data_IF_282603516116
#
_entry.id   IF_282603516116
#
_cell.length_a   1.000
_cell.length_b   1.000
_cell.length_c   1.000
_cell.angle_alpha   90.00
_cell.angle_beta   90.00
_cell.angle_gamma   90.00
#
_symmetry.space_group_name_H-M   'P 1'
#
loop_
_entity.id
_entity.type
_entity.pdbx_description
1 polymer ?
#
# COMPACT_ATOMS: atom_id res chain seq x y z
N UNK A 1 -1.10 -13.51 21.23
CA UNK A 1 -1.74 -13.22 22.51
C UNK A 1 -2.21 -12.04 23.20
N UNK A 2 -3.12 -12.40 24.08
CA UNK A 2 -3.76 -11.24 24.51
C UNK A 2 -2.77 -10.54 26.02
N UNK A 3 -2.40 -9.53 25.94
CA UNK A 3 -1.32 -9.17 26.96
C UNK A 3 -3.01 -8.87 28.72
N UNK A 4 -3.59 -8.80 28.53
CA UNK A 4 -5.03 -8.93 29.68
C UNK A 4 -5.14 -9.81 30.06
N UNK A 5 -5.88 -11.08 29.32
CA UNK A 5 -5.98 -12.00 29.96
C UNK A 5 -5.54 -13.22 29.39
N UNK A 6 -3.83 -13.35 28.89
CA UNK A 6 -3.54 -14.67 27.89
C UNK A 6 -3.78 -15.12 27.27
N UNK A 7 -5.17 -14.83 26.78
CA UNK A 7 -5.97 -15.98 25.98
C UNK A 7 -5.30 -15.46 24.17
N UNK A 8 -6.24 -15.83 23.26
CA UNK A 8 -6.14 -15.86 21.92
C UNK A 8 -6.33 -13.95 21.79
N UNK A 9 -5.51 -13.48 20.53
CA UNK A 9 -5.46 -12.46 19.89
C UNK A 9 -5.47 -12.67 18.46
N UNK A 10 -6.18 -11.98 17.78
CA UNK A 10 -6.47 -11.50 16.28
C UNK A 10 -5.28 -10.28 15.72
N UNK A 11 -3.75 -10.15 15.15
CA UNK A 11 -3.71 -8.99 14.91
C UNK A 11 -4.47 -7.95 13.95
N UNK A 12 -5.49 -6.92 14.54
CA UNK A 12 -5.80 -5.87 13.37
C UNK A 12 -5.08 -5.61 11.96
N UNK A 13 -4.18 -4.71 12.64
CA UNK A 13 -2.84 -4.45 11.69
C UNK A 13 -1.48 -4.34 12.27
N UNK A 14 -0.39 -4.08 11.61
CA UNK A 14 1.09 -3.47 12.36
C UNK A 14 1.22 -2.38 11.87
N UNK A 15 2.01 -1.59 12.97
CA UNK A 15 2.57 0.16 12.24
C UNK A 15 3.93 -0.17 11.79
N UNK A 16 4.11 0.01 11.43
CA UNK A 16 5.96 0.01 10.61
C UNK A 16 6.38 1.56 10.71
N UNK A 17 7.22 1.69 10.81
CA UNK A 17 8.33 3.28 11.09
C UNK A 17 9.22 3.12 10.30
N UNK A 18 9.50 3.53 9.35
CA UNK A 18 11.18 4.11 9.11
C UNK A 18 12.14 4.35 10.02
N UNK A 19 13.56 3.91 10.22
CA UNK A 19 14.55 4.67 11.32
C UNK A 19 14.83 5.40 10.83
N UNK A 20 15.24 6.68 11.05
CA UNK A 20 16.43 7.85 11.12
C UNK A 20 17.26 8.41 11.48
N UNK A 21 18.49 8.62 11.28
CA UNK A 21 19.57 8.78 12.08
C UNK A 21 19.54 10.01 12.57
N UNK A 22 20.03 10.79 13.59
CA UNK A 22 19.31 11.85 13.78
C UNK A 22 20.87 12.90 13.07
N UNK A 23 21.00 14.05 11.96
CA UNK A 23 21.77 14.79 11.68
C UNK A 23 22.73 15.02 12.87
N UNK A 24 22.61 15.46 14.19
CA UNK A 24 23.16 16.44 15.12
C UNK A 24 23.62 15.23 15.98
N UNK A 25 23.04 14.31 16.86
CA UNK A 25 23.30 13.69 17.73
C UNK A 25 23.77 11.84 17.60
N UNK A 26 23.24 11.46 16.05
CA UNK A 26 23.81 10.09 15.40
C UNK A 26 22.44 9.33 16.14
N UNK A 27 21.97 9.89 16.56
CA UNK A 27 20.83 8.53 17.50
C UNK A 27 19.61 8.59 16.41
N UNK A 28 19.72 6.87 15.99
CA UNK A 28 18.69 5.92 15.78
C UNK A 28 17.61 5.85 15.92
N UNK A 29 16.33 6.45 15.57
CA UNK A 29 14.59 6.36 15.79
C UNK A 29 13.97 5.94 15.02
N UNK A 30 13.02 5.66 15.27
CA UNK A 30 11.65 5.21 14.13
C UNK A 30 11.30 6.57 14.43
N UNK A 31 10.80 7.19 13.24
CA UNK A 31 9.94 8.46 12.87
C UNK A 31 8.81 8.26 13.83
N UNK A 32 8.10 7.28 14.30
CA UNK A 32 6.88 7.46 14.89
C UNK A 32 7.65 7.31 16.07
N UNK A 33 8.07 7.80 17.45
CA UNK A 33 8.73 8.06 18.41
C UNK A 33 9.02 9.62 18.56
N UNK A 34 9.11 10.02 17.17
CA UNK A 34 9.63 11.59 17.41
C UNK A 34 8.69 12.50 17.41
N UNK A 35 8.48 13.71 18.04
CA UNK A 35 7.73 14.33 18.88
C UNK A 35 7.50 15.39 17.47
N UNK A 36 6.37 16.22 17.16
CA UNK A 36 6.47 17.43 16.73
C UNK A 36 6.65 18.58 17.59
N UNK A 37 7.06 19.13 16.50
CA UNK A 37 7.38 21.01 17.37
C UNK A 37 7.14 22.13 16.46
N UNK A 38 6.77 23.10 17.15
CA UNK A 38 6.87 23.93 16.43
C UNK A 38 7.84 25.34 16.34
N UNK A 39 8.36 25.28 15.04
CA UNK A 39 9.01 26.28 14.37
C UNK A 39 8.94 27.26 13.53
N UNK A 40 9.74 28.34 13.94
CA UNK A 40 9.41 29.72 13.09
C UNK A 40 9.37 29.40 11.45
N UNK A 41 8.38 30.12 10.66
CA UNK A 41 8.46 29.46 8.94
C UNK A 41 10.02 30.76 8.67
N UNK A 42 10.33 29.74 7.98
CA UNK A 42 11.74 31.10 7.18
C UNK A 42 11.33 31.91 6.65
N UNK A 43 9.91 32.66 5.75
CA UNK A 43 9.32 33.10 4.71
C UNK A 43 8.58 33.80 5.63
N UNK A 44 8.20 34.39 6.77
CA UNK A 44 7.55 34.90 7.09
C UNK A 44 6.50 34.88 8.70
N UNK A 45 5.70 35.31 8.87
CA UNK A 45 4.93 35.16 10.24
C UNK A 45 4.15 34.18 10.47
N UNK A 46 4.53 33.53 11.70
CA UNK A 46 3.81 32.06 11.89
C UNK A 46 4.84 30.93 12.15
N UNK A 47 4.29 29.90 12.70
CA UNK A 47 5.13 28.63 13.29
C UNK A 47 4.69 27.83 11.99
N UNK A 48 5.61 26.39 11.53
CA UNK A 48 5.19 25.33 11.00
C UNK A 48 5.65 24.01 12.09
N UNK A 49 4.81 23.29 11.66
CA UNK A 49 5.07 21.99 12.54
C UNK A 49 6.03 21.16 11.91
N UNK A 50 7.08 20.87 12.60
CA UNK A 50 8.42 19.94 12.14
C UNK A 50 8.38 18.22 13.20
N UNK A 51 8.45 17.33 12.73
CA UNK A 51 9.28 16.41 13.18
C UNK A 51 10.44 16.03 13.77
N UNK A 52 11.01 16.48 15.19
CA UNK A 52 12.17 16.60 15.80
C UNK A 52 12.63 15.16 16.59
N UNK A 53 13.93 15.58 16.47
CA UNK A 53 14.82 14.28 17.32
C UNK A 53 14.29 14.12 18.53
N UNK A 54 13.71 13.00 19.44
CA UNK A 54 13.83 13.35 20.76
C UNK A 54 14.93 13.34 21.75
N UNK A 55 15.89 12.85 21.33
CA UNK A 55 17.19 12.82 22.24
C UNK A 55 17.97 14.75 22.72
N UNK A 56 17.52 15.13 20.51
CA UNK A 56 18.02 16.67 21.20
C UNK A 56 17.37 17.41 21.46
N UNK A 57 15.88 17.30 21.35
CA UNK A 57 14.79 17.75 21.83
C UNK A 57 14.55 17.73 23.57
N UNK A 58 15.20 16.44 24.51
CA UNK A 58 15.36 16.38 25.74
C UNK A 58 16.54 17.09 26.50
N UNK A 59 17.68 17.86 25.34
CA UNK A 59 18.58 18.58 25.48
C UNK A 59 18.36 20.06 25.37
N UNK A 60 17.41 20.40 24.87
CA UNK A 60 17.09 21.39 24.58
C UNK A 60 17.48 22.18 23.31
N UNK A 61 16.96 20.75 22.07
CA UNK A 61 17.81 21.65 21.00
C UNK A 61 16.56 20.78 19.78
N UNK A 62 16.19 21.75 19.13
CA UNK A 62 15.30 21.03 17.94
C UNK A 62 15.69 21.21 16.65
N UNK A 63 16.31 19.51 16.40
CA UNK A 63 16.80 18.92 15.22
C UNK A 63 15.53 18.61 14.93
N UNK A 64 15.26 18.87 13.32
CA UNK A 64 14.52 18.88 12.86
C UNK A 64 15.10 17.11 11.83
N UNK A 65 13.50 15.99 11.95
CA UNK A 65 13.78 15.24 11.39
C UNK A 65 13.21 15.14 9.80
N UNK A 66 13.67 15.31 9.06
CA UNK A 66 12.97 15.33 7.47
C UNK A 66 13.08 13.89 6.67
N UNK A 67 11.70 14.20 6.27
CA UNK A 67 11.78 12.46 5.60
C UNK A 67 12.76 11.93 4.05
N UNK A 68 12.94 13.35 3.96
CA UNK A 68 13.13 13.51 1.83
C UNK A 68 15.02 13.86 2.02
N UNK A 69 15.66 14.79 3.67
CA UNK A 69 17.30 14.82 3.63
C UNK A 69 17.79 13.61 4.79
N UNK A 70 17.57 13.31 5.62
CA UNK A 70 17.49 12.33 6.66
C UNK A 70 17.58 11.51 6.26
N UNK A 71 19.02 10.53 6.70
CA UNK A 71 19.55 9.44 6.66
C UNK A 71 18.26 8.61 7.26
N UNK A 72 18.08 7.39 6.39
CA UNK A 72 16.66 6.69 6.88
C UNK A 72 17.74 5.22 6.70
N UNK A 73 16.54 3.88 7.41
CA UNK A 73 16.97 2.82 7.68
C UNK A 73 15.78 1.91 7.42
N UNK A 74 16.02 0.78 7.16
CA UNK A 74 14.86 -0.16 6.83
C UNK A 74 13.49 -0.39 8.11
N UNK A 75 12.28 -0.57 7.84
CA UNK A 75 11.45 0.02 8.79
C UNK A 75 11.43 -1.20 9.86
N UNK A 76 11.00 -0.57 10.75
CA UNK A 76 10.65 -1.35 12.00
C UNK A 76 9.16 -2.10 12.57
N UNK A 77 8.31 -2.61 13.54
CA UNK A 77 7.49 -2.76 13.43
C UNK A 77 7.41 -1.51 15.33
N UNK A 78 6.07 -1.03 15.11
CA UNK A 78 6.18 -0.06 16.09
C UNK A 78 5.12 0.09 17.10
N UNK A 79 3.83 -0.21 16.51
CA UNK A 79 2.72 -0.46 17.14
C UNK A 79 1.83 -2.24 16.32
N UNK A 80 0.91 -2.69 17.52
CA UNK A 80 0.13 -3.85 17.30
C UNK A 80 -1.31 -3.14 17.48
N UNK A 81 -1.52 -3.57 17.21
CA UNK A 81 -3.29 -3.46 16.90
C UNK A 81 -4.35 -4.64 16.85
N UNK A 82 -4.58 -5.52 18.05
CA UNK A 82 -4.97 -6.56 18.00
C UNK A 82 -6.84 -6.32 18.94
N UNK A 83 -7.25 -7.33 18.43
CA UNK A 83 -8.60 -7.77 18.94
C UNK A 83 -8.49 -9.56 19.73
N UNK A 84 -8.76 -9.33 21.66
CA UNK A 84 -9.04 -10.30 22.14
C UNK A 84 -10.51 -11.34 21.34
N UNK A 85 -10.10 -12.62 21.54
CA UNK A 85 -11.08 -13.12 20.86
C UNK A 85 -11.64 -14.24 22.37
N UNK A 86 -11.33 -14.31 23.03
CA UNK A 86 -11.58 -14.91 24.38
C UNK A 86 -11.95 -14.24 25.40
N UNK A 87 -13.01 -12.87 25.05
CA UNK A 87 -14.01 -11.97 25.66
C UNK A 87 -13.35 -11.42 26.55
N UNK A 88 -12.32 -10.75 26.70
CA UNK A 88 -11.99 -9.10 27.38
C UNK A 88 -12.69 -7.74 26.82
N UNK A 89 -12.74 -6.95 27.69
CA UNK A 89 -13.73 -5.60 27.31
C UNK A 89 -12.53 -4.50 27.91
N UNK A 90 -12.61 -3.94 26.82
CA UNK A 90 -13.04 -3.78 25.25
C UNK A 90 -12.02 -4.81 24.62
N UNK A 91 -12.61 -5.34 23.78
CA UNK A 91 -12.11 -6.26 22.59
C UNK A 91 -10.95 -5.88 22.31
N UNK A 92 -10.74 -4.82 21.56
CA UNK A 92 -9.52 -4.04 21.08
C UNK A 92 -8.23 -3.75 22.41
N UNK A 93 -7.25 -4.06 21.55
CA UNK A 93 -6.03 -3.53 22.53
C UNK A 93 -5.19 -3.04 21.48
N UNK A 94 -3.93 -2.30 22.07
CA UNK A 94 -2.97 -2.29 21.51
C UNK A 94 -1.53 -2.11 22.19
N UNK A 95 -0.44 -2.60 21.85
CA UNK A 95 1.24 -2.78 21.92
C UNK A 95 2.07 -1.89 21.56
N UNK A 96 2.61 -1.18 21.76
CA UNK A 96 3.50 -0.52 21.05
C UNK A 96 5.12 -0.23 21.43
N UNK A 97 6.12 0.16 20.75
CA UNK A 97 7.29 -0.18 20.66
C UNK A 97 7.58 1.03 22.00
N UNK A 98 8.66 0.27 23.12
CA UNK A 98 8.65 0.86 24.19
C UNK A 98 7.56 1.24 25.06
N UNK A 99 6.58 0.65 25.01
CA UNK A 99 5.49 0.51 26.19
C UNK A 99 5.80 0.38 27.41
N UNK A 100 5.50 1.96 27.81
CA UNK A 100 5.58 1.95 29.22
C UNK A 100 5.16 1.18 30.44
N UNK A 101 4.23 0.34 29.87
CA UNK A 101 3.66 -0.91 30.69
C UNK A 101 4.20 -2.18 30.43
N UNK A 102 5.65 -2.60 31.54
CA UNK A 102 6.39 -3.78 31.41
C UNK A 102 5.57 -4.81 31.14
N UNK A 103 4.23 -5.28 31.38
CA UNK A 103 3.41 -6.43 30.62
C UNK A 103 3.47 -6.42 29.07
N UNK A 104 2.72 -5.36 28.81
CA UNK A 104 3.04 -4.60 27.39
C UNK A 104 4.03 -5.19 25.98
N UNK A 105 4.78 -4.59 27.22
CA UNK A 105 6.20 -4.60 26.28
C UNK A 105 6.72 -5.60 26.44
N UNK A 106 6.46 -6.60 27.16
CA UNK A 106 7.08 -8.28 27.23
C UNK A 106 5.94 -8.84 26.22
N UNK A 107 5.11 -8.66 26.30
CA UNK A 107 3.71 -9.35 25.06
C UNK A 107 4.28 -9.37 23.18
N UNK A 108 4.66 -7.75 23.39
CA UNK A 108 5.15 -7.32 22.09
C UNK A 108 6.50 -7.69 21.72
N UNK A 109 7.29 -8.06 22.55
CA UNK A 109 8.50 -8.79 22.00
C UNK A 109 8.45 -10.19 21.83
N UNK A 110 7.75 -10.78 23.24
CA UNK A 110 7.92 -11.98 22.96
C UNK A 110 6.74 -13.05 22.12
N UNK A 111 5.40 -11.97 21.23
CA UNK A 111 4.93 -12.92 20.62
C UNK A 111 4.24 -11.59 19.10
N UNK A 112 5.07 -10.30 19.04
CA UNK A 112 4.33 -10.06 18.08
C UNK A 112 6.41 -9.76 17.35
N UNK A 113 6.84 -9.25 17.94
CA UNK A 113 8.11 -9.75 17.18
C UNK A 113 9.10 -10.60 17.09
N UNK A 114 8.51 -11.34 17.53
CA UNK A 114 9.61 -13.09 17.47
C UNK A 114 8.80 -13.81 16.78
N UNK A 115 7.68 -13.37 16.04
CA UNK A 115 6.38 -14.30 14.91
C UNK A 115 7.13 -13.70 13.61
N UNK A 116 6.93 -12.10 14.21
CA UNK A 116 7.49 -11.24 12.58
C UNK A 116 8.91 -11.52 12.39
N UNK A 117 10.15 -12.40 12.98
CA UNK A 117 10.88 -12.45 12.45
C UNK A 117 11.07 -14.15 12.30
N UNK A 118 9.81 -15.42 12.75
CA UNK A 118 9.77 -16.49 12.52
C UNK A 118 9.36 -16.38 11.02
N UNK A 119 8.37 -15.54 10.67
CA UNK A 119 7.60 -15.48 9.32
C UNK A 119 8.79 -14.95 8.54
N UNK A 120 9.56 -14.13 8.77
CA UNK A 120 11.00 -13.86 7.64
C UNK A 120 11.68 -14.30 7.43
N UNK A 121 11.83 -15.65 8.61
CA UNK A 121 13.00 -16.46 7.84
C UNK A 121 12.35 -17.49 6.76
N UNK A 122 11.19 -17.95 7.01
CA UNK A 122 10.40 -18.73 5.88
C UNK A 122 10.62 -18.75 4.24
N UNK A 123 10.80 -19.63 4.04
CA UNK A 123 10.10 -19.00 2.21
C UNK A 123 8.54 -19.09 2.03
N UNK A 124 8.13 -18.16 0.99
CA UNK A 124 6.65 -18.19 0.76
C UNK A 124 6.29 -19.56 -0.18
N UNK A 125 5.59 -20.39 -0.09
CA UNK A 125 5.26 -21.47 -0.76
C UNK A 125 4.51 -21.59 -1.94
N UNK A 126 3.56 -20.47 -2.34
CA UNK A 126 2.82 -20.06 -3.17
C UNK A 126 3.74 -18.75 -4.03
N UNK A 127 2.80 -18.88 -4.97
CA UNK A 127 2.89 -18.04 -6.00
C UNK A 127 2.67 -16.52 -5.45
N UNK A 128 3.65 -15.76 -6.21
CA UNK A 128 3.38 -14.16 -5.53
C UNK A 128 4.20 -13.18 -7.07
N UNK A 129 3.79 -12.17 -7.61
CA UNK A 129 4.11 -11.29 -8.40
C UNK A 129 5.65 -10.71 -8.04
N UNK A 130 6.35 -11.23 -9.00
CA UNK A 130 7.58 -10.94 -8.82
C UNK A 130 8.36 -9.63 -9.84
N UNK A 131 7.50 -9.36 -10.46
CA UNK A 131 7.53 -8.46 -12.26
C UNK A 131 8.56 -7.41 -11.15
N UNK A 132 9.43 -6.72 -12.37
CA UNK A 132 10.07 -5.51 -11.47
C UNK A 132 8.54 -4.35 -12.37
N UNK A 133 9.14 -3.53 -11.12
CA UNK A 133 8.09 -1.99 -11.74
C UNK A 133 8.32 -1.55 -12.84
N UNK A 134 7.40 -1.29 -13.61
CA UNK A 134 7.39 -0.14 -14.59
C UNK A 134 8.11 0.84 -14.32
N UNK A 135 9.14 1.05 -15.35
CA UNK A 135 10.18 2.62 -15.39
C UNK A 135 8.94 3.37 -15.97
N UNK A 136 8.94 3.99 -15.12
CA UNK A 136 7.97 5.40 -15.74
C UNK A 136 8.00 6.19 -14.90
N UNK A 137 7.29 7.50 -15.14
CA UNK A 137 7.28 8.78 -14.22
C UNK A 137 6.90 8.73 -12.71
N UNK A 138 5.95 8.22 -12.72
CA UNK A 138 5.06 7.73 -10.71
C UNK A 138 6.29 6.98 -10.43
N UNK A 139 6.41 5.77 -11.03
CA UNK A 139 7.47 4.76 -10.35
C UNK A 139 8.96 5.58 -9.90
N UNK A 140 9.51 6.65 -10.67
CA UNK A 140 11.22 6.56 -10.66
C UNK A 140 10.53 7.55 -9.34
N UNK A 141 9.65 8.76 -9.32
CA UNK A 141 9.29 10.39 -8.74
C UNK A 141 9.24 9.55 -7.26
N UNK A 142 8.84 8.30 -6.71
CA UNK A 142 8.71 8.20 -5.06
C UNK A 142 9.79 7.61 -4.71
N UNK A 143 10.65 6.07 -5.98
CA UNK A 143 11.85 6.17 -5.25
C UNK A 143 12.76 6.96 -5.39
N UNK A 144 13.09 8.23 -6.38
CA UNK A 144 14.13 8.93 -6.23
C UNK A 144 13.92 9.41 -4.72
N UNK A 145 12.92 9.90 -4.48
CA UNK A 145 12.06 11.21 -2.90
C UNK A 145 12.30 10.08 -1.72
N UNK A 146 12.15 8.88 -1.69
CA UNK A 146 12.08 8.31 -0.89
C UNK A 146 13.42 7.44 -0.36
N UNK A 147 14.72 7.56 -1.58
CA UNK A 147 16.09 6.64 -1.20
C UNK A 147 15.20 5.31 -1.09
N UNK A 148 14.23 4.50 -1.65
CA UNK A 148 13.85 3.46 -2.10
C UNK A 148 14.11 2.72 -2.71
N UNK A 149 14.43 1.09 -2.33
CA UNK A 149 14.48 0.25 -2.64
C UNK A 149 13.89 -0.99 -3.09
N UNK A 150 12.94 -0.28 -3.93
CA UNK A 150 11.83 -1.01 -4.43
C UNK A 150 11.17 -1.37 -5.90
N UNK A 151 11.88 -2.41 -6.49
CA UNK A 151 12.31 -2.55 -7.89
C UNK A 151 11.04 -3.95 -8.40
N UNK A 152 10.72 -4.24 -7.50
CA UNK A 152 9.47 -5.41 -7.85
C UNK A 152 8.43 -5.07 -7.15
N UNK A 153 7.71 -5.91 -7.59
CA UNK A 153 6.15 -5.53 -7.18
C UNK A 153 5.62 -6.83 -6.15
N UNK A 154 6.46 -7.14 -5.31
CA UNK A 154 6.60 -7.91 -4.03
C UNK A 154 6.83 -7.26 -3.49
N UNK A 155 8.31 -6.05 -3.36
CA UNK A 155 9.12 -4.89 -2.31
C UNK A 155 7.83 -4.06 -1.53
N UNK A 156 6.73 -4.22 -2.55
CA UNK A 156 5.74 -3.21 -1.80
C UNK A 156 4.99 -3.79 -0.74
N UNK A 157 5.33 -5.24 -0.41
CA UNK A 157 4.43 -5.69 0.87
C UNK A 157 5.71 -5.89 1.51
N UNK A 158 4.99 -5.90 2.98
CA UNK A 158 5.47 -6.75 4.25
C UNK A 158 5.66 -8.30 3.66
N UNK A 159 6.69 -9.58 4.21
CA UNK A 159 6.39 -10.21 4.01
C UNK A 159 5.06 -11.77 4.31
N UNK A 160 4.60 -11.06 5.58
CA UNK A 160 4.03 -11.70 5.77
C UNK A 160 2.33 -11.76 5.33
N UNK A 161 2.25 -10.63 4.83
CA UNK A 161 0.94 -10.04 3.86
C UNK A 161 1.59 -10.52 2.78
N UNK A 162 2.26 -10.86 1.52
CA UNK A 162 2.66 -11.41 0.16
C UNK A 162 2.23 -12.64 0.47
N UNK A 163 2.81 -13.28 1.86
CA UNK A 163 2.36 -14.61 2.19
C UNK A 163 0.88 -15.05 1.99
N UNK A 164 0.21 -13.88 2.43
CA UNK A 164 -1.12 -14.15 2.99
C UNK A 164 -1.95 -13.72 1.47
N UNK A 165 -1.44 -12.51 1.00
CA UNK A 165 -2.24 -12.64 0.09
C UNK A 165 -2.12 -13.80 -1.71
N UNK A 166 -0.58 -14.39 -1.55
CA UNK A 166 -0.46 -15.36 -2.09
C UNK A 166 -1.16 -16.84 -1.87
N UNK A 167 -1.04 -17.36 -0.89
CA UNK A 167 -2.05 -18.16 -0.24
C UNK A 167 -3.54 -17.50 -0.50
N UNK A 168 -4.37 -16.82 -0.23
CA UNK A 168 -5.68 -16.60 -1.24
C UNK A 168 -5.56 -16.62 -2.28
N UNK A 169 -4.72 -16.37 -3.18
CA UNK A 169 -4.79 -16.17 -4.58
C UNK A 169 -4.44 -17.63 -5.26
N UNK A 170 -3.63 -18.41 -4.62
CA UNK A 170 -3.79 -19.52 -5.00
C UNK A 170 -4.94 -20.80 -4.79
N UNK A 171 -5.48 -20.34 -3.66
CA UNK A 171 -6.84 -21.11 -3.56
C UNK A 171 -7.66 -20.63 -4.30
N UNK A 172 -7.95 -19.32 -4.78
CA UNK A 172 -9.18 -18.82 -6.04
C UNK A 172 -8.71 -19.57 -6.74
N UNK A 173 -7.40 -19.70 -7.21
CA UNK A 173 -7.13 -20.05 -8.66
C UNK A 173 -7.64 -22.40 -8.79
N UNK A 174 -7.41 -22.68 -7.94
CA UNK A 174 -8.15 -23.74 -7.46
C UNK A 174 -9.85 -24.57 -7.44
N UNK A 175 -10.32 -22.23 -7.25
CA UNK A 175 -11.99 -22.85 -7.39
C UNK A 175 -12.24 -22.46 -8.77
N UNK A 176 -12.86 -23.01 -9.49
CA UNK A 176 -13.36 -22.87 -11.03
C UNK A 176 -14.55 -21.76 -11.01
N UNK A 177 -15.51 -22.28 -10.41
CA UNK A 177 -16.58 -21.93 -10.40
C UNK A 177 -17.13 -20.09 -9.87
N UNK A 178 -16.48 -19.56 -8.76
CA UNK A 178 -16.37 -18.01 -8.11
C UNK A 178 -14.83 -17.38 -8.39
N UNK A 179 -14.37 -17.69 -9.32
CA UNK A 179 -12.56 -17.25 -9.37
C UNK A 179 -12.70 -15.98 -9.55
N UNK A 180 -13.61 -15.65 -10.59
CA UNK A 180 -13.20 -14.24 -11.33
C UNK A 180 -14.06 -13.18 -10.39
N UNK A 181 -15.17 -13.74 -9.60
CA UNK A 181 -15.35 -12.76 -8.33
C UNK A 181 -14.54 -12.67 -7.16
N UNK A 182 -13.85 -13.98 -6.78
CA UNK A 182 -12.75 -13.98 -5.73
C UNK A 182 -11.99 -13.26 -5.86
N UNK A 183 -11.07 -12.97 -7.07
CA UNK A 183 -10.15 -12.34 -7.81
C UNK A 183 -10.51 -11.09 -8.06
N UNK A 184 -11.73 -10.56 -8.34
CA UNK A 184 -11.97 -9.27 -7.79
C UNK A 184 -11.98 -8.60 -6.42
N UNK A 185 -12.67 -9.36 -5.23
CA UNK A 185 -12.09 -9.27 -4.17
C UNK A 185 -10.90 -9.27 -3.55
N UNK A 186 -9.79 -9.73 -4.15
CA UNK A 186 -8.96 -9.99 -4.18
C UNK A 186 -8.15 -8.37 -4.26
N UNK A 187 -8.08 -8.35 -5.92
CA UNK A 187 -7.81 -7.25 -6.34
C UNK A 187 -7.62 -6.07 -5.66
N UNK A 188 -9.23 -5.45 -5.06
CA UNK A 188 -9.37 -4.77 -4.34
C UNK A 188 -8.92 -4.39 -2.53
N UNK A 189 -8.11 -5.00 -2.41
CA UNK A 189 -7.64 -5.46 -0.73
C UNK A 189 -6.02 -5.18 -1.21
N UNK A 190 -5.48 -5.56 -2.47
CA UNK A 190 -3.87 -5.97 -2.53
C UNK A 190 -2.95 -4.07 -2.20
N UNK A 191 -3.60 -3.57 -2.58
CA UNK A 191 -3.00 -1.96 -2.11
C UNK A 191 -3.62 -1.62 -0.84
N UNK A 192 -4.37 -1.56 -0.03
CA UNK A 192 -4.64 -1.94 1.59
C UNK A 192 -4.09 -2.82 1.83
N UNK A 193 -3.49 -3.87 1.44
CA UNK A 193 -2.45 -5.01 2.03
C UNK A 193 -0.87 -4.31 2.66
N UNK A 194 -0.71 -3.10 1.56
CA UNK A 194 0.58 -3.06 1.10
C UNK A 194 1.52 -2.25 2.43
N UNK A 195 2.68 -1.52 1.88
CA UNK A 195 3.69 -0.60 2.66
C UNK A 195 2.79 0.50 2.05
N UNK A 196 1.89 0.95 1.11
CA UNK A 196 1.35 2.29 0.68
C UNK A 196 0.29 2.84 1.48
N UNK A 197 -0.12 1.94 2.65
CA UNK A 197 -1.44 2.35 3.40
C UNK A 197 -0.80 2.93 4.60
N UNK A 198 -1.15 4.46 4.41
CA UNK A 198 -0.69 5.46 5.55
C UNK A 198 -1.20 5.26 6.95
N UNK A 199 -0.20 5.36 7.56
CA UNK A 199 -0.66 5.53 9.22
C UNK A 199 -1.01 6.78 9.43
N UNK A 200 -2.26 6.96 9.93
CA UNK A 200 -2.71 8.04 11.19
C UNK A 200 -3.28 8.32 12.08
N UNK A 201 -2.94 8.68 13.19
CA UNK A 201 -3.60 8.51 14.44
C UNK A 201 -4.77 8.80 14.93
N UNK A 202 -5.10 10.29 14.61
CA UNK A 202 -6.36 10.76 14.24
C UNK A 202 -7.50 10.45 13.34
N UNK A 203 -7.06 9.85 12.05
CA UNK A 203 -7.91 9.54 10.91
C UNK A 203 -7.94 8.60 10.60
N UNK A 204 -8.94 8.31 9.93
CA UNK A 204 -8.55 7.00 8.88
C UNK A 204 -7.25 6.83 7.91
N UNK A 205 -6.92 5.52 8.39
CA UNK A 205 -5.38 5.43 7.22
C UNK A 205 -5.94 5.18 5.70
N UNK A 206 -5.26 5.32 5.34
CA UNK A 206 -5.20 5.09 3.59
C UNK A 206 -4.23 5.16 2.70
N UNK A 207 -4.21 5.10 0.96
CA UNK A 207 -3.88 5.14 -0.06
C UNK A 207 -3.87 6.52 -0.45
N UNK A 208 -2.72 6.74 -0.66
CA UNK A 208 -2.38 8.56 -1.78
C UNK A 208 -2.85 7.75 -3.42
N UNK A 209 -4.02 8.48 -3.49
CA UNK A 209 -4.63 7.89 -5.33
C UNK A 209 -3.33 8.85 -5.52
N UNK A 210 -3.59 8.23 -7.22
CA UNK A 210 -2.68 8.72 -8.42
C UNK A 210 -1.10 8.54 -8.58
N UNK A 211 -0.88 7.87 -7.55
CA UNK A 211 0.57 7.50 -7.00
C UNK A 211 1.33 6.61 -6.23
N UNK A 212 2.41 6.11 -6.52
CA UNK A 212 3.38 4.96 -5.81
C UNK A 212 3.72 5.97 -4.70
N UNK A 213 3.29 5.86 -3.42
CA UNK A 213 3.49 6.38 -2.37
C UNK A 213 3.54 5.71 -1.36
N UNK A 214 4.84 5.28 -0.67
CA UNK A 214 5.03 4.56 0.39
C UNK A 214 5.61 5.18 1.39
N UNK A 215 4.85 5.62 2.76
CA UNK A 215 4.65 6.59 3.54
C UNK A 215 5.86 6.52 4.61
N UNK A 216 6.28 7.22 5.16
CA UNK A 216 7.55 6.86 6.02
C UNK A 216 7.13 6.31 7.34
N UNK A 217 5.78 5.71 7.57
CA UNK A 217 5.09 5.39 8.64
C UNK A 217 4.26 4.48 8.14
N UNK A 218 3.33 2.68 7.99
CA UNK A 218 2.96 2.44 7.18
C UNK A 218 1.70 1.22 8.01
N UNK A 219 0.32 1.21 8.14
CA UNK A 219 -0.08 0.70 8.57
C UNK A 219 -0.77 -0.49 7.86
N UNK A 220 -0.09 -1.80 8.39
CA UNK A 220 -0.18 -2.93 7.33
C UNK A 220 -1.56 -3.98 7.80
N UNK A 221 -2.46 -3.72 6.98
CA UNK A 221 -3.39 -4.53 6.79
C UNK A 221 -3.27 -5.85 7.33
N UNK A 222 -4.14 -6.48 8.31
CA UNK A 222 -4.65 -8.04 8.69
C UNK A 222 -5.29 -8.42 6.91
N UNK A 223 -4.97 -9.29 6.23
CA UNK A 223 -5.23 -9.35 4.88
C UNK A 223 -6.30 -10.29 5.01
N UNK A 224 -6.79 -11.57 5.98
CA UNK A 224 -7.54 -12.36 5.90
C UNK A 224 -9.21 -11.43 6.55
N UNK A 225 -8.76 -10.58 7.41
CA UNK A 225 -10.17 -9.44 8.20
C UNK A 225 -10.40 -8.70 6.77
N UNK A 226 -9.32 -7.91 6.10
CA UNK A 226 -9.70 -7.13 4.64
C UNK A 226 -10.33 -8.13 3.47
N UNK A 227 -9.86 -9.53 3.00
CA UNK A 227 -10.60 -9.78 2.65
C UNK A 227 -12.13 -10.05 2.56
N UNK A 228 -11.97 -10.87 4.17
CA UNK A 228 -13.59 -11.20 4.41
C UNK A 228 -14.43 -9.87 4.69
N UNK A 229 -14.05 -8.89 4.57
CA UNK A 229 -14.58 -7.50 5.29
C UNK A 229 -15.05 -7.24 3.23
N UNK A 230 -14.48 -6.74 2.62
CA UNK A 230 -14.16 -6.94 1.28
C UNK A 230 -15.18 -7.31 0.53
N UNK A 231 -15.36 -8.53 0.51
CA UNK A 231 -16.19 -10.17 0.30
C UNK A 231 -17.66 -9.86 0.53
N UNK A 232 -17.26 -9.53 2.21
CA UNK A 232 -19.11 -8.99 2.75
C UNK A 232 -19.92 -7.82 1.64
N UNK A 233 -18.80 -6.76 1.10
CA UNK A 233 -19.49 -5.52 1.05
C UNK A 233 -19.58 -5.78 -0.80
N UNK A 234 -18.90 -6.34 -1.18
CA UNK A 234 -19.00 -6.86 -2.64
C UNK A 234 -20.55 -7.64 -3.02
N UNK A 235 -20.57 -8.59 -1.98
CA UNK A 235 -21.51 -9.29 -2.04
C UNK A 235 -23.00 -8.47 -1.89
N UNK A 236 -23.11 -8.01 -0.83
CA UNK A 236 -24.10 -6.69 -0.94
C UNK A 236 -24.27 -6.08 -1.83
N UNK A 237 -23.04 -5.36 -2.72
CA UNK A 237 -23.62 -4.57 -4.08
C UNK A 237 -23.98 -5.57 -4.94
N UNK A 238 -23.91 -7.11 -5.05
CA UNK A 238 -24.01 -7.27 -6.34
C UNK A 238 -25.43 -7.63 -5.87
N UNK A 239 -25.75 -8.04 -4.92
CA UNK A 239 -27.38 -8.55 -4.87
C UNK A 239 -28.08 -7.08 -4.45
N UNK A 240 -27.79 -5.99 -4.21
CA UNK A 240 -28.35 -4.42 -4.55
C UNK A 240 -28.31 -4.34 -6.16
N UNK A 241 -27.51 -4.66 -6.95
CA UNK A 241 -27.72 -4.11 -8.50
C UNK A 241 -28.39 -4.64 -9.31
N UNK A 242 -29.55 -6.54 -9.00
CA UNK A 242 -30.86 -6.49 -9.46
C UNK A 242 -30.56 -6.38 -10.94
N UNK A 243 -29.25 -6.92 -11.82
CA UNK A 243 -28.68 -6.71 -13.32
C UNK A 243 -29.51 -7.67 -14.04
N UNK A 244 -30.13 -7.24 -14.84
CA UNK A 244 -30.80 -7.99 -15.89
C UNK A 244 -30.59 -8.35 -17.31
N UNK A 245 -29.61 -6.88 -17.39
CA UNK A 245 -29.01 -6.55 -18.65
C UNK A 245 -27.51 -7.66 -18.62
N UNK A 246 -27.35 -7.77 -20.12
CA UNK A 246 -25.92 -8.31 -20.80
C UNK A 246 -25.05 -6.82 -21.03
N UNK A 247 -23.88 -7.12 -20.27
CA UNK A 247 -23.04 -6.12 -20.94
C UNK A 247 -21.83 -6.95 -21.60
N UNK A 248 -20.90 -6.40 -22.74
CA UNK A 248 -20.12 -7.14 -23.28
C UNK A 248 -18.80 -6.52 -22.77
N UNK A 249 -17.40 -6.74 -22.37
CA UNK A 249 -16.84 -5.59 -21.47
C UNK A 249 -15.27 -6.32 -22.30
N UNK A 250 -14.41 -5.67 -23.23
CA UNK A 250 -13.10 -6.19 -23.52
C UNK A 250 -12.48 -5.15 -23.33
N UNK A 251 -10.55 -5.71 -23.30
CA UNK A 251 -9.83 -4.69 -22.97
C UNK A 251 -9.05 -4.62 -24.68
N UNK A 252 -8.99 -3.33 -25.23
CA UNK A 252 -8.75 -3.33 -26.60
C UNK A 252 -8.11 -1.96 -26.59
N UNK A 253 -7.31 -1.50 -27.93
CA UNK A 253 -7.20 -0.45 -28.26
C UNK A 253 -8.26 0.12 -28.72
N UNK A 254 -8.34 1.71 -28.68
CA UNK A 254 -9.22 2.72 -29.35
C UNK A 254 -8.68 2.68 -31.13
N UNK A 255 -7.28 1.98 -31.01
CA UNK A 255 -6.99 2.21 -32.81
C UNK A 255 -7.35 1.30 -33.59
N UNK A 256 -7.80 -0.19 -32.62
CA UNK A 256 -7.83 -1.12 -34.16
C UNK A 256 -9.62 -1.70 -33.08
N UNK A 257 -10.08 -1.13 -33.65
CA UNK A 257 -12.31 -1.67 -33.30
C UNK A 257 -12.45 -2.74 -34.41
N UNK A 258 -11.73 -3.84 -34.93
CA UNK A 258 -11.72 -4.63 -36.09
C UNK A 258 -12.46 -5.78 -35.32
N UNK A 259 -12.91 -5.90 -34.32
CA UNK A 259 -13.95 -6.87 -33.92
C UNK A 259 -15.38 -6.69 -33.58
N UNK A 260 -15.80 -4.86 -33.85
CA UNK A 260 -16.57 -4.24 -33.58
C UNK A 260 -17.57 -4.49 -34.94
N UNK A 261 -17.82 -4.97 -35.61
CA UNK A 261 -19.14 -5.53 -36.90
C UNK A 261 -19.43 -3.82 -37.58
N UNK A 262 -19.12 -3.64 -38.68
CA UNK A 262 -20.13 -2.10 -39.33
C UNK A 262 -21.16 -2.31 -39.16
N UNK A 263 -21.04 -1.31 -38.83
CA UNK A 263 -22.85 -0.66 -38.87
C UNK A 263 -23.76 -1.07 -37.53
N UNK A 264 -23.07 -1.94 -36.48
CA UNK A 264 -23.69 -2.50 -35.10
C UNK A 264 -23.46 -1.75 -33.95
N UNK A 265 -23.02 -0.40 -34.05
CA UNK A 265 -23.40 0.54 -33.10
C UNK A 265 -24.03 2.06 -33.22
N UNK A 266 -25.23 1.99 -32.44
CA UNK A 266 -26.55 3.08 -32.56
C UNK A 266 -25.36 4.67 -31.64
N UNK A 267 -24.51 4.43 -30.63
CA UNK A 267 -24.03 5.73 -29.94
C UNK A 267 -23.11 5.13 -29.65
N UNK A 268 -21.93 6.20 -29.63
CA UNK A 268 -20.16 5.89 -29.40
C UNK A 268 -20.08 7.14 -27.59
N UNK A 269 -19.65 6.64 -26.95
CA UNK A 269 -19.58 7.55 -25.64
C UNK A 269 -18.08 7.23 -25.01
N UNK A 270 -16.87 8.00 -25.49
CA UNK A 270 -15.63 7.78 -25.24
C UNK A 270 -14.87 8.95 -24.37
N UNK A 271 -14.04 8.21 -23.71
CA UNK A 271 -13.49 9.18 -22.21
C UNK A 271 -11.67 9.17 -22.68
N UNK A 272 -11.34 9.61 -23.33
CA UNK A 272 -10.34 9.60 -24.01
C UNK A 272 -9.28 9.93 -22.83
N UNK A 273 -7.58 9.30 -22.62
CA UNK A 273 -6.48 9.12 -22.04
C UNK A 273 -6.31 11.11 -21.82
N UNK A 274 -6.03 11.73 -20.76
CA UNK A 274 -5.63 13.30 -20.56
C UNK A 274 -4.43 13.17 -20.85
N UNK A 275 -3.48 13.06 -21.92
CA UNK A 275 -2.34 13.17 -22.22
C UNK A 275 -1.49 12.86 -20.83
N UNK A 276 -0.44 13.52 -20.28
CA UNK A 276 0.36 13.44 -19.36
C UNK A 276 0.07 12.93 -18.05
N UNK A 277 -1.48 13.66 -17.63
CA UNK A 277 -2.19 13.61 -16.50
C UNK A 277 -1.98 12.97 -15.52
N UNK A 278 -2.63 11.42 -15.67
CA UNK A 278 -2.43 10.20 -15.10
C UNK A 278 -1.92 9.09 -16.31
N UNK A 279 -0.84 8.49 -15.02
CA UNK A 279 0.16 7.51 -15.69
C UNK A 279 -0.83 5.96 -15.79
N UNK A 280 -2.01 6.05 -16.47
CA UNK A 280 -2.58 4.91 -16.54
C UNK A 280 -2.08 3.80 -16.01
N UNK A 281 -1.46 2.97 -17.07
CA UNK A 281 -0.42 1.60 -17.35
C UNK A 281 0.41 1.56 -15.77
N UNK A 282 1.27 2.81 -15.71
CA UNK A 282 2.09 2.77 -14.35
C UNK A 282 0.92 2.53 -12.92
N UNK A 283 0.30 3.12 -12.85
CA UNK A 283 -0.91 3.06 -11.49
C UNK A 283 -1.63 1.48 -11.06
N UNK A 284 -1.88 0.48 -12.92
CA UNK A 284 -2.59 -0.37 -12.88
C UNK A 284 -2.12 -1.33 -12.67
N UNK A 285 -0.52 -1.43 -12.98
CA UNK A 285 0.26 -2.44 -12.75
C UNK A 285 0.26 -3.59 -11.63
N UNK A 286 0.31 -2.99 -10.45
CA UNK A 286 -0.01 -4.20 -9.18
C UNK A 286 -0.75 -4.68 -9.38
N UNK A 287 -1.78 -4.45 -9.71
CA UNK A 287 -3.20 -5.18 -9.99
C UNK A 287 -2.69 -5.77 -11.29
N UNK A 288 -2.40 -6.05 -12.33
CA UNK A 288 -2.26 -6.66 -13.52
C UNK A 288 -1.52 -7.80 -13.41
N UNK A 289 -0.04 -7.06 -12.33
CA UNK A 289 1.05 -8.56 -11.94
C UNK A 289 0.19 -9.37 -11.09
N UNK A 290 -0.81 -9.28 -10.07
CA UNK A 290 -1.23 -10.25 -8.90
C UNK A 290 -2.65 -10.50 -9.98
N UNK A 291 -3.59 -9.96 -10.80
CA UNK A 291 -4.03 -10.94 -11.84
C UNK A 291 -3.48 -11.88 -12.74
N UNK A 292 -2.20 -11.52 -13.05
CA UNK A 292 -1.46 -12.15 -13.52
C UNK A 292 -1.56 -11.92 -15.30
N UNK A 293 -2.04 -10.44 -15.63
CA UNK A 293 -2.71 -10.28 -16.87
C UNK A 293 -1.47 -9.88 -17.53
N UNK A 294 -1.59 -9.71 -19.11
CA UNK A 294 -0.03 -9.09 -19.97
C UNK A 294 -0.34 -8.16 -19.53
N UNK A 295 0.96 -7.71 -19.74
CA UNK A 295 1.38 -6.27 -19.05
C UNK A 295 2.22 -5.50 -20.48
N UNK A 296 2.74 -6.40 -21.50
CA UNK A 296 3.18 -5.65 -22.70
C UNK A 296 2.34 -4.87 -23.55
N UNK A 297 1.19 -4.76 -23.57
CA UNK A 297 0.26 -3.15 -24.00
C UNK A 297 0.57 -2.03 -23.70
N UNK A 298 1.52 -1.98 -22.37
CA UNK A 298 1.88 -0.58 -21.98
C UNK A 298 2.87 -0.09 -22.69
N UNK A 299 3.73 -0.49 -24.24
CA UNK A 299 4.45 0.07 -24.78
C UNK A 299 3.44 0.88 -26.03
N UNK A 300 1.84 0.28 -26.20
CA UNK A 300 1.21 0.72 -27.32
C UNK A 300 0.22 1.65 -26.41
N UNK A 301 0.33 1.74 -24.81
CA UNK A 301 -0.41 2.69 -24.29
C UNK A 301 -0.56 4.04 -24.67
N UNK A 302 -1.68 5.14 -24.91
CA UNK A 302 -1.68 6.34 -25.74
C UNK A 302 -1.86 7.37 -24.73
N UNK A 303 -0.56 8.04 -24.11
CA UNK A 303 -0.23 8.52 -23.24
C UNK A 303 0.81 9.59 -23.50
N UNK A 304 1.19 10.47 -22.97
CA UNK A 304 2.09 11.44 -22.78
C UNK A 304 3.18 10.89 -21.46
N UNK A 305 4.37 10.26 -21.49
CA UNK A 305 5.47 9.97 -20.29
C UNK A 305 6.86 10.35 -20.78
N UNK A 306 7.87 11.50 -20.60
CA UNK A 306 9.07 11.35 -20.85
C UNK A 306 9.57 10.50 -20.90
N UNK A 307 9.73 9.45 -20.14
CA UNK A 307 10.55 9.26 -19.04
C UNK A 307 10.50 7.43 -19.97
N UNK A 308 9.42 6.83 -20.65
CA UNK A 308 9.30 6.18 -21.58
C UNK A 308 9.14 6.53 -22.94
N UNK A 309 9.78 7.67 -23.37
CA UNK A 309 10.01 8.06 -24.67
C UNK A 309 8.79 8.41 -25.24
N UNK A 310 7.21 8.76 -24.37
CA UNK A 310 6.32 8.95 -24.87
C UNK A 310 6.12 10.29 -25.12
N UNK A 311 5.70 10.94 -26.36
CA UNK A 311 5.84 12.65 -26.20
C UNK A 311 4.75 12.92 -26.27
N UNK A 312 4.01 14.44 -26.48
CA UNK A 312 2.87 15.03 -26.84
C UNK A 312 2.27 14.59 -28.48
N UNK A 313 3.89 14.79 -29.38
CA UNK A 313 3.76 14.20 -30.55
C UNK A 313 2.82 13.22 -30.79
N UNK A 314 3.67 12.04 -30.26
CA UNK A 314 3.25 10.52 -30.23
C UNK A 314 1.66 10.40 -29.95
N UNK A 315 1.32 11.35 -28.68
CA UNK A 315 -0.03 10.79 -28.42
C UNK A 315 -0.98 11.44 -29.14
N UNK A 316 -0.88 12.93 -29.87
CA UNK A 316 -2.00 13.40 -30.71
C UNK A 316 -1.81 12.44 -32.10
N UNK A 317 -0.73 12.19 -32.60
CA UNK A 317 -1.15 10.81 -33.56
C UNK A 317 -2.20 10.26 -33.26
N UNK A 318 -2.05 9.39 -32.10
CA UNK A 318 -2.42 8.37 -32.09
C UNK A 318 -4.07 8.93 -31.53
N UNK A 319 -4.55 9.61 -31.18
CA UNK A 319 -5.75 10.45 -30.74
C UNK A 319 -6.18 10.85 -32.50
N UNK A 320 -5.60 11.08 -32.84
CA UNK A 320 -5.96 11.39 -34.29
C UNK A 320 -6.73 10.19 -35.31
#
# INVERSE_FOLDING_TARGET
RCDRCDGRAMTNYVVWSYVFECPRCLNRMPLFDCPEADVPKTSGKGTKKVTVCPCCQKNGHLEEISTRSTKRFDPVPVLVNYECLDGCTPKRGERVHNDPDPKKWEYFERYDLAKIEEIEKKEIPYWYPTQDMIYGQETLRNRDIAGREWYRVSDLFMKRNLWALSLINNNIDQNTEYSDQLLFVLSSIVLNCSKMYRYRPSLKGGIQNGTYYVPPTSQIMNVMSSFRNKFGDINRGIKSLGIKETAVISTETATNLSNINDNSVDYIFTDPPYSGTVQYGELNFVWEAWLSLNTKWHDQEIIVNETRGKTEGNWAEMMT
#
